data_IF_528425221029
#
_entry.id   IF_528425221029
#
_cell.length_a   1.000
_cell.length_b   1.000
_cell.length_c   1.000
_cell.angle_alpha   90.00
_cell.angle_beta   90.00
_cell.angle_gamma   90.00
#
_symmetry.space_group_name_H-M   'P 1'
#
loop_
_entity.id
_entity.type
_entity.pdbx_description
1 polymer ?
#
# COMPACT_ATOMS: atom_id res chain seq x y z
N UNK A 1 15.62 3.22 -0.69
CA UNK A 1 14.43 3.99 -0.79
C UNK A 1 14.33 5.39 -0.03
N UNK A 2 13.57 5.77 1.54
CA UNK A 2 13.89 6.90 2.15
C UNK A 2 14.44 8.07 1.56
N UNK A 3 16.05 7.46 1.79
CA UNK A 3 17.09 8.47 1.52
C UNK A 3 16.65 9.27 0.05
N UNK A 4 16.29 8.97 -0.86
CA UNK A 4 16.05 8.85 -2.55
C UNK A 4 15.01 9.87 -2.28
N UNK A 5 14.09 9.69 -1.28
CA UNK A 5 12.59 10.36 -1.53
C UNK A 5 13.09 11.77 -1.10
N UNK A 6 13.88 12.08 0.08
CA UNK A 6 14.47 13.04 0.38
C UNK A 6 15.16 14.01 -0.50
N UNK A 7 15.99 12.69 -0.60
CA UNK A 7 17.05 13.94 -2.26
C UNK A 7 16.13 14.71 -3.17
N UNK A 8 14.75 14.63 -3.51
CA UNK A 8 13.99 14.67 -4.49
C UNK A 8 12.72 15.71 -3.76
N UNK A 9 13.39 16.12 -2.66
CA UNK A 9 12.70 17.33 -1.56
C UNK A 9 10.94 16.81 -1.06
N UNK A 10 10.62 15.45 -0.82
CA UNK A 10 10.11 15.26 -0.39
C UNK A 10 10.16 14.92 1.16
N UNK A 11 8.70 15.97 2.06
CA UNK A 11 8.91 16.50 3.31
C UNK A 11 9.21 15.45 4.38
N UNK A 12 9.87 15.02 5.18
CA UNK A 12 9.99 13.87 6.07
C UNK A 12 8.75 13.93 6.65
N UNK A 13 7.51 14.89 6.99
CA UNK A 13 5.98 14.86 7.53
C UNK A 13 5.51 13.72 6.17
N UNK A 14 5.44 13.93 5.15
CA UNK A 14 5.19 13.36 3.91
C UNK A 14 5.28 11.61 4.12
N UNK A 15 6.71 11.28 4.74
CA UNK A 15 7.64 9.81 4.98
C UNK A 15 7.34 9.17 6.01
N UNK A 16 6.47 7.92 5.92
CA UNK A 16 6.41 6.84 6.77
C UNK A 16 7.29 4.96 6.23
N UNK A 17 8.51 5.11 7.16
CA UNK A 17 9.30 4.37 6.82
C UNK A 17 9.45 3.28 7.82
N UNK A 18 9.05 1.68 6.29
CA UNK A 18 9.23 0.30 7.15
C UNK A 18 10.42 -0.17 7.03
N UNK A 19 10.68 -1.01 7.87
CA UNK A 19 12.07 -1.33 7.74
C UNK A 19 12.16 -2.87 8.12
N UNK A 20 11.32 -3.58 9.20
CA UNK A 20 11.42 -4.68 9.67
C UNK A 20 10.89 -5.83 8.39
N UNK A 21 9.90 -5.80 7.89
CA UNK A 21 9.42 -6.61 6.77
C UNK A 21 10.75 -7.39 6.19
N UNK A 22 10.61 -8.68 5.98
CA UNK A 22 11.51 -9.51 5.40
C UNK A 22 10.90 -10.32 3.92
N UNK A 23 9.16 -10.56 4.00
CA UNK A 23 8.51 -10.99 2.90
C UNK A 23 7.62 -9.85 2.47
N UNK A 24 7.00 -9.97 1.27
CA UNK A 24 5.98 -9.47 1.17
C UNK A 24 5.10 -9.37 1.58
N UNK A 25 4.33 -10.49 2.04
CA UNK A 25 3.56 -10.92 3.04
C UNK A 25 3.35 -9.77 4.23
N UNK A 26 4.69 -9.81 4.84
CA UNK A 26 5.02 -8.81 6.20
C UNK A 26 4.77 -7.42 5.18
N UNK A 27 5.22 -7.26 4.25
CA UNK A 27 5.04 -5.47 3.92
C UNK A 27 3.73 -5.27 3.52
N UNK A 28 3.12 -6.03 3.24
CA UNK A 28 1.17 -5.84 3.13
C UNK A 28 0.71 -5.46 4.62
N UNK A 29 0.83 -7.06 5.19
CA UNK A 29 1.05 -6.72 7.14
C UNK A 29 0.99 -5.07 7.42
N UNK A 30 2.18 -5.01 7.41
CA UNK A 30 3.22 -3.89 8.04
C UNK A 30 2.55 -2.25 7.48
N UNK A 31 2.18 -2.35 6.42
CA UNK A 31 1.65 -1.78 5.44
C UNK A 31 0.65 -0.96 5.96
N UNK A 32 -0.63 -2.19 6.00
CA UNK A 32 -2.15 -1.82 6.21
C UNK A 32 -2.21 -1.14 7.49
N UNK A 33 -1.21 -1.95 8.69
CA UNK A 33 -0.68 -1.25 10.15
C UNK A 33 -0.97 0.23 10.09
N UNK A 34 0.40 0.29 9.41
CA UNK A 34 0.81 1.61 9.39
C UNK A 34 -0.15 2.39 8.89
N UNK A 35 -1.12 2.16 7.77
CA UNK A 35 -1.63 3.09 7.09
C UNK A 35 -3.23 3.19 7.90
N UNK A 36 -3.29 2.35 8.73
CA UNK A 36 -4.51 2.31 9.49
C UNK A 36 -4.20 3.21 11.23
N UNK A 37 -3.27 3.34 11.06
CA UNK A 37 -3.28 4.15 12.42
C UNK A 37 -2.72 5.64 12.16
N UNK A 38 -1.59 5.72 10.79
CA UNK A 38 -1.58 6.89 10.54
C UNK A 38 -3.09 7.88 10.20
N UNK A 39 -3.30 8.45 11.36
CA UNK A 39 -4.69 9.42 11.67
C UNK A 39 -4.25 10.87 10.16
N UNK A 40 -3.05 10.89 9.68
CA UNK A 40 -2.84 12.22 8.84
C UNK A 40 -3.54 11.68 7.58
N UNK A 41 -3.63 10.04 6.69
CA UNK A 41 -3.71 10.20 5.27
C UNK A 41 -5.42 10.20 5.32
N UNK A 42 -6.60 10.37 6.47
CA UNK A 42 -7.77 10.60 6.35
C UNK A 42 -8.63 11.94 6.64
N UNK A 43 -8.00 13.14 6.55
CA UNK A 43 -8.30 14.32 6.13
C UNK A 43 -7.19 15.33 5.88
N UNK A 44 -6.93 14.93 3.92
CA UNK A 44 -6.06 15.87 3.36
C UNK A 44 -7.43 16.35 2.76
N UNK A 45 -8.19 16.95 2.95
CA UNK A 45 -8.91 18.27 2.04
C UNK A 45 -7.39 19.48 2.27
N UNK A 46 -7.00 19.04 1.24
CA UNK A 46 -6.40 20.83 0.74
C UNK A 46 -7.52 21.11 0.74
N UNK A 47 -7.02 22.59 1.66
CA UNK A 47 -7.24 23.55 1.73
C UNK A 47 -7.89 24.11 0.43
N UNK A 48 -9.38 24.57 0.16
CA UNK A 48 -9.98 25.14 -0.81
C UNK A 48 -9.54 26.63 -1.20
N UNK A 49 -8.83 27.17 -2.10
CA UNK A 49 -8.70 28.11 -1.75
C UNK A 49 -9.82 29.28 -1.98
N UNK A 50 -10.34 29.57 -1.10
CA UNK A 50 -11.85 30.45 -0.62
C UNK A 50 -12.41 30.44 -1.72
N UNK A 51 -13.53 29.46 -1.96
CA UNK A 51 -14.05 30.33 -2.60
C UNK A 51 -16.10 29.80 -1.80
N UNK A 52 -16.35 30.41 -1.41
CA UNK A 52 -17.70 30.65 -0.83
C UNK A 52 -18.62 29.95 -1.65
N UNK A 53 -19.13 28.77 -1.43
CA UNK A 53 -20.41 27.92 -1.51
C UNK A 53 -20.84 27.59 -0.35
N UNK A 54 -22.42 27.67 0.00
CA UNK A 54 -23.17 27.58 0.91
C UNK A 54 -23.55 26.12 0.11
N UNK A 55 -24.11 25.25 1.06
CA UNK A 55 -25.10 24.43 0.92
C UNK A 55 -24.92 23.40 0.45
N UNK A 56 -24.03 22.31 0.43
CA UNK A 56 -24.18 20.90 0.03
C UNK A 56 -23.84 20.08 1.16
N UNK A 57 -24.41 18.89 1.82
CA UNK A 57 -24.38 18.27 2.47
C UNK A 57 -22.75 17.78 2.26
N UNK A 58 -22.07 17.01 3.10
CA UNK A 58 -20.82 17.20 3.41
C UNK A 58 -20.36 15.52 2.18
N UNK A 59 -19.77 15.60 0.64
CA UNK A 59 -19.45 14.31 0.25
C UNK A 59 -18.70 13.68 1.07
N UNK A 60 -19.36 12.53 1.06
CA UNK A 60 -17.96 11.63 1.94
C UNK A 60 -17.01 11.45 1.12
N UNK A 61 -16.04 11.39 1.70
CA UNK A 61 -14.45 11.75 1.38
C UNK A 61 -14.27 10.19 0.59
N UNK A 62 -14.37 10.60 -0.53
CA UNK A 62 -13.98 9.38 -1.59
C UNK A 62 -12.64 8.63 -0.89
N UNK A 63 -12.03 7.76 -0.35
CA UNK A 63 -11.11 7.05 -0.13
C UNK A 63 -10.28 7.22 -1.16
N UNK A 64 -9.09 7.99 -1.32
CA UNK A 64 -7.90 8.04 -2.08
C UNK A 64 -7.14 6.67 -2.38
N UNK A 65 -7.31 6.33 -3.83
CA UNK A 65 -6.34 5.03 -3.83
C UNK A 65 -5.01 5.19 -3.56
N UNK A 66 -4.24 4.35 -2.97
CA UNK A 66 -3.04 3.56 -2.10
C UNK A 66 -2.18 3.07 -3.86
N UNK A 67 -1.42 3.49 -3.57
CA UNK A 67 -0.34 2.87 -5.30
C UNK A 67 0.28 2.40 -4.56
N UNK A 68 0.49 1.09 -4.69
CA UNK A 68 1.57 0.01 -4.89
C UNK A 68 2.76 -0.26 -5.73
N UNK A 69 4.15 0.48 -5.85
CA UNK A 69 5.15 -0.31 -6.63
C UNK A 69 6.11 -0.94 -6.33
N UNK A 70 6.34 -1.82 -7.32
CA UNK A 70 6.77 -2.67 -6.80
C UNK A 70 7.85 -3.25 -8.14
N UNK A 71 8.30 -4.53 -7.88
CA UNK A 71 9.09 -5.16 -9.32
C UNK A 71 7.99 -5.74 -10.32
N UNK A 72 8.26 -5.75 -11.58
CA UNK A 72 7.62 -6.72 -12.07
C UNK A 72 7.08 -7.81 -11.87
N UNK A 73 8.39 -8.57 -11.35
CA UNK A 73 7.99 -10.31 -11.07
C UNK A 73 7.48 -9.87 -10.09
N UNK A 74 7.19 -9.49 -8.95
CA UNK A 74 6.83 -8.90 -7.52
C UNK A 74 5.16 -8.97 -7.40
N UNK A 75 4.90 -8.52 -8.68
CA UNK A 75 3.89 -8.03 -8.41
C UNK A 75 2.86 -8.44 -8.62
N UNK A 76 2.32 -10.01 -8.88
CA UNK A 76 1.30 -10.92 -8.55
C UNK A 76 1.09 -10.94 -7.33
N UNK A 77 2.43 -11.82 -6.59
CA UNK A 77 2.43 -12.09 -5.25
C UNK A 77 2.02 -10.44 -4.49
N UNK A 78 2.65 -9.29 -4.56
CA UNK A 78 2.22 -8.08 -3.68
C UNK A 78 0.48 -8.17 -4.00
N UNK A 79 0.30 -7.68 -5.58
CA UNK A 79 -1.10 -7.84 -5.43
C UNK A 79 -1.91 -8.94 -4.53
N UNK A 80 -1.50 -9.80 -4.47
CA UNK A 80 -2.05 -11.18 -4.18
C UNK A 80 -2.38 -10.62 -2.04
N UNK A 81 -0.99 -10.44 -1.80
CA UNK A 81 -0.78 -10.50 -0.16
C UNK A 81 -1.78 -9.25 0.13
N UNK A 82 -1.57 -8.06 -0.62
CA UNK A 82 -2.17 -6.34 -0.02
C UNK A 82 -3.88 -6.98 -0.66
N UNK A 83 -4.65 -8.31 -1.05
CA UNK A 83 -5.48 -8.11 -1.55
C UNK A 83 -6.84 -8.99 -0.53
N UNK A 84 -5.43 -10.14 -0.13
CA UNK A 84 -6.09 -10.76 0.61
C UNK A 84 -5.68 -10.40 2.62
N UNK A 85 -4.76 -9.29 2.65
CA UNK A 85 -4.27 -9.15 4.08
C UNK A 85 -5.11 -7.57 4.39
N UNK A 86 -5.41 -7.01 3.35
CA UNK A 86 -6.34 -5.70 3.47
C UNK A 86 -7.75 -5.65 2.91
N UNK A 87 -8.43 -7.31 3.04
CA UNK A 87 -9.70 -7.12 2.40
C UNK A 87 -10.82 -6.57 3.26
N UNK A 88 -10.69 -6.52 4.78
CA UNK A 88 -11.26 -5.90 5.74
C UNK A 88 -10.72 -3.89 6.37
N UNK A 89 -9.54 -3.47 5.24
CA UNK A 89 -9.53 -2.13 5.94
C UNK A 89 -10.08 -0.74 5.12
N UNK A 90 -10.41 -1.30 4.45
CA UNK A 90 -11.31 -0.27 3.56
C UNK A 90 -10.84 0.31 2.08
N UNK A 91 -9.33 -0.04 2.04
CA UNK A 91 -8.53 0.75 1.29
C UNK A 91 -8.50 0.36 0.15
N UNK A 92 -8.67 0.88 -1.06
CA UNK A 92 -8.12 1.14 -2.56
C UNK A 92 -6.96 0.87 -2.85
N UNK A 93 -6.01 -0.02 -3.19
CA UNK A 93 -4.93 -0.20 -3.83
C UNK A 93 -4.88 -0.35 -5.33
N UNK A 94 -3.92 0.10 -6.04
CA UNK A 94 -3.82 0.60 -7.32
C UNK A 94 -2.19 -0.14 -7.76
N UNK A 95 -1.74 -1.00 -8.40
CA UNK A 95 -0.63 -1.69 -8.17
C UNK A 95 0.09 -1.22 -9.66
N UNK A 96 1.53 -0.46 -9.43
CA UNK A 96 2.28 -0.25 -10.57
C UNK A 96 3.78 -1.06 -10.78
N UNK A 97 4.05 -1.46 -11.70
CA UNK A 97 4.99 -3.03 -11.95
C UNK A 97 6.10 -1.26 -12.45
N UNK A 98 6.85 -1.81 -11.46
CA UNK A 98 8.86 -1.04 -12.52
C UNK A 98 9.02 -1.71 -12.76
N UNK A 99 9.54 -1.73 -13.88
CA UNK A 99 10.03 -2.69 -14.96
C UNK A 99 11.37 -2.46 -14.86
N UNK A 100 12.77 -3.68 -15.27
CA UNK A 100 13.46 -3.97 -15.04
C UNK A 100 14.64 -2.91 -16.55
N UNK A 101 15.45 -2.83 -16.03
CA UNK A 101 16.34 -1.82 -17.11
C UNK A 101 15.98 -2.94 -18.42
N UNK A 102 16.68 -2.74 -19.53
CA UNK A 102 16.11 -3.28 -20.64
C UNK A 102 16.57 -4.47 -20.71
N UNK A 103 18.16 -4.12 -20.23
CA UNK A 103 19.35 -5.45 -20.26
C UNK A 103 19.08 -6.75 -19.58
N UNK A 104 18.64 -5.87 -18.61
CA UNK A 104 17.94 -7.49 -17.37
C UNK A 104 17.43 -8.40 -17.97
N UNK A 105 16.07 -7.73 -19.11
CA UNK A 105 15.17 -8.79 -19.21
C UNK A 105 15.75 -9.75 -19.81
N UNK A 106 16.84 -9.51 -20.72
CA UNK A 106 17.87 -10.35 -21.71
C UNK A 106 18.46 -11.66 -21.11
N UNK A 107 18.79 -11.44 -19.93
CA UNK A 107 19.54 -12.19 -19.10
C UNK A 107 19.10 -13.53 -18.63
N UNK A 108 19.16 -14.81 -18.81
CA UNK A 108 18.62 -16.02 -18.71
C UNK A 108 18.25 -16.44 -16.95
N UNK A 109 19.19 -15.65 -16.33
CA UNK A 109 19.11 -15.55 -14.68
C UNK A 109 17.38 -14.83 -14.46
N UNK A 110 17.13 -13.87 -15.18
CA UNK A 110 15.81 -12.98 -14.72
C UNK A 110 14.79 -14.08 -14.82
N UNK A 111 14.59 -14.80 -16.09
CA UNK A 111 13.57 -15.88 -16.24
C UNK A 111 13.55 -16.70 -15.04
N UNK A 112 14.94 -17.31 -14.89
CA UNK A 112 15.18 -18.27 -13.15
C UNK A 112 14.55 -17.72 -12.00
N UNK A 113 14.56 -16.18 -12.12
CA UNK A 113 14.38 -15.79 -10.44
C UNK A 113 12.64 -15.70 -10.64
N UNK A 114 12.32 -15.20 -11.76
CA UNK A 114 10.90 -15.10 -11.40
C UNK A 114 9.84 -16.58 -11.07
N UNK A 115 10.37 -17.71 -11.89
CA UNK A 115 9.74 -18.99 -11.90
C UNK A 115 10.16 -19.60 -10.58
N UNK A 116 10.97 -19.18 -10.09
CA UNK A 116 11.07 -19.07 -8.18
C UNK A 116 9.68 -18.72 -7.69
N UNK A 117 9.22 -17.58 -8.12
CA UNK A 117 8.36 -16.51 -7.51
C UNK A 117 7.02 -17.74 -7.43
N UNK A 118 6.80 -18.58 -8.77
CA UNK A 118 5.76 -19.44 -8.12
C UNK A 118 5.28 -20.39 -6.77
N UNK A 119 6.23 -20.96 -6.56
CA UNK A 119 5.86 -21.65 -5.11
C UNK A 119 5.78 -20.55 -4.11
N UNK A 120 6.55 -19.16 -3.83
CA UNK A 120 6.55 -18.37 -2.77
C UNK A 120 4.91 -18.02 -3.33
N UNK A 121 4.62 -17.70 -4.57
CA UNK A 121 2.80 -17.62 -4.62
C UNK A 121 2.09 -18.22 -4.29
N UNK A 122 2.11 -19.83 -4.11
CA UNK A 122 1.39 -20.72 -3.81
C UNK A 122 1.74 -20.60 -2.23
N UNK A 123 2.48 -20.76 -1.61
CA UNK A 123 2.66 -20.27 -0.18
C UNK A 123 1.97 -19.48 0.13
N UNK A 124 1.90 -17.81 -0.62
CA UNK A 124 1.31 -17.00 0.15
C UNK A 124 0.03 -16.88 -0.13
N UNK A 125 -0.58 -17.25 -1.22
CA UNK A 125 -2.18 -17.96 -1.14
C UNK A 125 -2.45 -17.92 0.20
N UNK A 126 -1.86 -19.54 1.06
CA UNK A 126 -2.63 -20.26 1.91
C UNK A 126 -2.02 -19.59 3.33
N UNK A 127 -0.70 -18.66 3.50
CA UNK A 127 -0.45 -18.11 4.71
C UNK A 127 -1.09 -16.55 4.47
N UNK A 128 -1.41 -15.83 3.58
CA UNK A 128 -2.06 -14.54 3.65
C UNK A 128 -3.24 -14.56 4.41
N UNK A 129 -4.17 -15.77 4.06
CA UNK A 129 -5.32 -16.00 4.17
C UNK A 129 -5.00 -16.05 6.27
N UNK A 130 -4.34 -17.23 6.50
CA UNK A 130 -3.91 -17.10 8.30
C UNK A 130 -3.94 -15.83 9.07
N UNK A 131 -3.64 -15.20 8.05
CA UNK A 131 -3.16 -13.51 8.75
C UNK A 131 -4.57 -12.82 9.53
N UNK A 132 -4.70 -12.81 10.68
CA UNK A 132 -5.42 -11.48 10.97
C UNK A 132 -5.59 -10.12 10.06
N UNK A 133 -6.89 -10.29 9.30
CA UNK A 133 -6.60 -8.67 8.56
C UNK A 133 -6.72 -7.67 9.57
N UNK A 134 -6.17 -6.42 9.38
CA UNK A 134 -6.27 -5.36 9.90
C UNK A 134 -7.38 -4.21 9.66
N UNK A 135 -7.63 -4.41 10.84
CA UNK A 135 -9.37 -3.50 10.99
C UNK A 135 -9.31 -1.96 11.66
N UNK A 136 -10.13 -1.33 10.92
CA UNK A 136 -10.18 0.12 11.49
C UNK A 136 -10.81 -0.19 13.47
N UNK A 137 -10.31 0.73 14.20
CA UNK A 137 -10.74 0.43 15.37
C UNK A 137 -12.57 0.86 15.34
N UNK A 138 -13.14 0.40 15.73
CA UNK A 138 -14.93 1.03 15.76
C UNK A 138 -14.34 2.18 16.53
N UNK A 139 -15.22 3.35 16.05
CA UNK A 139 -15.40 4.45 16.16
C UNK A 139 -16.23 4.53 17.75
N UNK A 140 -15.80 4.78 18.47
CA UNK A 140 -16.25 5.32 20.07
C UNK A 140 -17.45 6.11 19.57
N UNK A 141 -18.98 5.08 20.26
CA UNK A 141 -19.65 6.48 20.04
C UNK A 141 -19.89 7.55 20.70
N UNK A 142 -20.54 8.85 19.89
CA UNK A 142 -20.09 10.01 19.84
C UNK A 142 -21.09 10.32 21.34
N UNK A 143 -20.54 10.28 22.65
CA UNK A 143 -21.27 10.40 23.61
C UNK A 143 -21.96 12.04 23.27
N UNK A 144 -22.92 12.44 22.91
CA UNK A 144 -24.19 13.38 22.91
C UNK A 144 -24.51 13.95 24.00
#
# INVERSE_FOLDING_TARGET
MAAQARRLGIPETDLITESQARTTRENALYTCHLLLHDHRHWSYDHPQTSRTEQGSPPKQNALKPIVVVTDLYHLPRAWLAFRIIGRHSGFKFRFLPCPPPPDSLRRPGYWRSALREIPAFAADLVRCWLVRPPRPSPTPPETR
#
